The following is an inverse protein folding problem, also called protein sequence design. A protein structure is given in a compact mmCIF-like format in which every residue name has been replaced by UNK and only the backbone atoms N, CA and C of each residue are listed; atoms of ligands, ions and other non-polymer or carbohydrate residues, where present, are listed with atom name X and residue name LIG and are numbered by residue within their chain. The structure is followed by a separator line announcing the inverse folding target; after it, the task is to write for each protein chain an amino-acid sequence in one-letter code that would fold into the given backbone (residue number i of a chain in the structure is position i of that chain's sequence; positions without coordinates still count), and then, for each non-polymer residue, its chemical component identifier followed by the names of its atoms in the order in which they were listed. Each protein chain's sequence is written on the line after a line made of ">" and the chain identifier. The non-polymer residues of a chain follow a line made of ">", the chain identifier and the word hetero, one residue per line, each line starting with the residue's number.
data_IF_175704314406
#
_entry.id   IF_175704314406
#
_cell.length_a   1.000
_cell.length_b   1.000
_cell.length_c   1.000
_cell.angle_alpha   90.00
_cell.angle_beta   90.00
_cell.angle_gamma   90.00
#
_symmetry.space_group_name_H-M   'P 1'
#
loop_
_entity.id
_entity.type
_entity.pdbx_description
1 polymer ?
#
# COMPACT_ATOMS: atom_id res chain seq x y z
N UNK A 1 23.39 2.99 -19.26
CA UNK A 1 22.26 3.04 -18.71
C UNK A 1 22.15 3.85 -17.64
N UNK A 2 21.06 4.69 -17.64
CA UNK A 2 21.10 5.93 -16.41
C UNK A 2 19.57 6.35 -15.72
N UNK A 3 19.21 4.66 -15.95
CA UNK A 3 17.68 4.44 -15.52
C UNK A 3 17.44 4.44 -13.96
N UNK A 4 18.09 5.76 -13.15
CA UNK A 4 17.98 5.81 -12.08
C UNK A 4 16.39 6.30 -11.33
N UNK A 5 15.59 5.09 -10.18
CA UNK A 5 14.09 5.82 -9.97
C UNK A 5 14.14 6.52 -8.63
N UNK A 6 13.79 7.05 -8.62
CA UNK A 6 13.48 7.68 -7.18
C UNK A 6 12.51 7.36 -6.13
N UNK A 7 12.59 7.16 -4.99
CA UNK A 7 11.75 6.71 -3.77
C UNK A 7 11.16 7.48 -3.36
N UNK A 8 10.01 7.85 -3.70
CA UNK A 8 9.25 8.69 -3.18
C UNK A 8 8.79 8.12 -1.25
N UNK A 9 8.24 6.84 -1.66
CA UNK A 9 7.63 5.83 -0.61
C UNK A 9 8.98 5.08 -0.18
N UNK A 10 9.04 5.29 1.74
CA UNK A 10 10.26 4.27 2.44
C UNK A 10 10.05 2.87 2.10
N UNK A 11 9.28 2.47 1.28
CA UNK A 11 8.92 1.16 0.63
C UNK A 11 9.56 0.35 -0.16
N UNK A 12 9.04 -0.50 -0.63
CA UNK A 12 9.32 -1.60 -1.59
C UNK A 12 8.97 -1.11 -2.82
N UNK A 13 10.14 -0.44 -4.22
CA UNK A 13 9.53 -0.16 -4.90
C UNK A 13 7.66 -0.34 -6.16
N UNK A 14 8.07 -1.76 -5.91
CA UNK A 14 6.93 -2.65 -5.58
C UNK A 14 5.08 -2.10 -5.60
N UNK A 15 4.97 -1.58 -4.17
CA UNK A 15 4.33 -0.96 -3.61
C UNK A 15 3.69 0.34 -3.97
N UNK A 16 4.35 1.35 -4.92
CA UNK A 16 4.44 2.65 -5.31
C UNK A 16 3.38 2.58 -5.71
N UNK A 17 3.76 2.18 -7.29
CA UNK A 17 1.80 2.65 -8.52
C UNK A 17 0.49 2.55 -7.51
N UNK A 18 0.65 1.58 -6.27
CA UNK A 18 -0.42 1.00 -5.72
C UNK A 18 -0.74 2.60 -4.69
N UNK A 19 0.47 2.97 -3.82
CA UNK A 19 0.31 3.66 -2.90
C UNK A 19 -0.11 5.45 -4.00
N UNK A 20 0.97 5.82 -4.48
CA UNK A 20 0.21 6.83 -5.53
C UNK A 20 -1.04 6.61 -6.31
N UNK A 21 -1.45 5.99 -6.70
CA UNK A 21 -2.90 5.69 -7.09
C UNK A 21 -3.90 5.81 -5.48
N UNK A 22 -3.40 5.09 -4.50
CA UNK A 22 -4.86 5.47 -3.75
C UNK A 22 -4.46 6.90 -3.11
N UNK A 23 -3.38 7.65 -2.62
CA UNK A 23 -3.14 9.17 -2.48
C UNK A 23 -3.91 10.34 -3.81
N UNK A 24 -3.73 10.20 -4.62
CA UNK A 24 -4.52 10.50 -5.97
C UNK A 24 -6.24 10.52 -5.43
N UNK A 25 -6.46 9.15 -5.25
CA UNK A 25 -7.80 9.04 -5.21
C UNK A 25 -8.28 9.57 -3.78
N UNK A 26 -7.74 9.80 -2.89
CA UNK A 26 -7.74 10.13 -1.48
C UNK A 26 -7.96 11.57 -1.72
N UNK A 27 -7.18 12.39 -2.34
CA UNK A 27 -7.25 13.75 -2.67
C UNK A 27 -8.38 14.32 -3.65
N UNK A 28 -8.21 13.62 -4.82
CA UNK A 28 -9.36 14.03 -5.68
C UNK A 28 -10.90 13.94 -4.83
N UNK A 29 -10.99 12.94 -4.24
CA UNK A 29 -12.11 13.13 -3.47
C UNK A 29 -12.15 13.67 -2.44
N UNK A 30 -11.19 14.11 -1.24
CA UNK A 30 -11.55 15.08 -0.27
C UNK A 30 -11.61 13.54 0.92
N UNK A 31 -11.37 12.49 0.26
CA UNK A 31 -11.57 11.77 1.75
C UNK A 31 -10.72 11.17 3.01
N UNK A 32 -11.25 11.43 4.03
CA UNK A 32 -10.56 10.52 5.34
C UNK A 32 -10.61 9.61 5.83
N UNK A 33 -9.65 8.97 6.24
CA UNK A 33 -9.26 7.61 6.59
C UNK A 33 -10.83 7.18 7.22
N UNK A 34 -11.48 7.77 7.96
CA UNK A 34 -13.21 7.52 7.91
C UNK A 34 -14.26 6.88 6.90
N UNK A 35 -13.83 7.54 6.15
CA UNK A 35 -14.90 7.58 4.85
C UNK A 35 -14.24 5.75 3.70
N UNK A 36 -13.30 5.45 4.45
CA UNK A 36 -12.22 4.26 3.74
C UNK A 36 -12.71 3.18 4.61
N UNK A 37 -14.05 2.31 4.25
CA UNK A 37 -14.14 0.96 4.77
C UNK A 37 -13.13 -0.29 3.93
N UNK A 38 -12.45 0.00 3.13
CA UNK A 38 -11.05 -0.55 2.85
C UNK A 38 -10.97 -0.39 1.46
N UNK A 39 -9.76 -0.64 0.93
CA UNK A 39 -8.51 -0.82 -0.02
C UNK A 39 -8.52 -2.06 -0.35
N UNK A 40 -8.37 -1.98 -1.84
CA UNK A 40 -8.12 -3.12 -2.81
C UNK A 40 -7.52 -2.95 -3.76
N UNK A 41 -5.90 -3.29 -3.75
CA UNK A 41 -5.08 -2.91 -4.84
C UNK A 41 -4.81 -3.98 -5.58
N UNK A 42 -4.71 -3.89 -7.02
CA UNK A 42 -4.33 -5.27 -8.25
C UNK A 42 -2.70 -4.38 -8.93
N UNK A 43 -1.89 -5.26 -8.45
CA UNK A 43 -0.96 -4.95 -8.82
C UNK A 43 0.05 -6.21 -9.22
N UNK A 44 0.70 -5.97 -10.22
CA UNK A 44 1.37 -7.64 -10.80
C UNK A 44 2.55 -8.03 -9.79
N UNK A 45 3.08 -6.80 -8.83
CA UNK A 45 4.00 -7.37 -8.18
C UNK A 45 3.12 -7.87 -6.65
N UNK A 46 1.95 -8.33 -6.91
CA UNK A 46 0.79 -9.27 -5.41
C UNK A 46 1.54 -10.22 -5.54
N UNK A 47 2.26 -11.23 -6.34
CA UNK A 47 2.98 -12.53 -6.08
C UNK A 47 4.43 -12.29 -5.44
N UNK A 48 4.89 -10.92 -5.38
CA UNK A 48 5.89 -10.59 -5.09
C UNK A 48 6.01 -10.51 -4.01
N UNK A 49 4.98 -9.21 -3.63
CA UNK A 49 4.50 -8.74 -1.71
C UNK A 49 3.68 -9.18 -1.07
N UNK A 50 2.88 -10.15 -1.79
CA UNK A 50 1.59 -10.75 -0.91
C UNK A 50 1.93 -12.00 -0.13
N UNK A 51 3.04 -12.14 -0.04
CA UNK A 51 3.47 -13.43 1.27
C UNK A 51 3.71 -12.61 2.56
N UNK A 52 3.64 -10.96 2.45
CA UNK A 52 3.59 -10.36 3.81
C UNK A 52 2.01 -9.50 4.54
N UNK A 53 1.56 -10.42 4.53
CA UNK A 53 0.01 -9.79 4.65
C UNK A 53 0.30 -9.19 6.95
N UNK A 54 1.09 -9.80 7.91
CA UNK A 54 1.17 -9.18 8.80
C UNK A 54 2.69 -9.31 9.39
N UNK A 55 2.95 -8.04 9.11
CA UNK A 55 4.45 -7.53 9.23
C UNK A 55 4.66 -7.62 10.32
N UNK A 56 5.48 -8.01 11.20
CA UNK A 56 5.91 -7.76 12.81
C UNK A 56 7.08 -7.10 12.64
N UNK A 57 7.70 -6.93 11.91
CA UNK A 57 9.23 -5.84 12.01
C UNK A 57 8.89 -5.07 11.05
N UNK A 58 9.96 -3.92 10.86
CA UNK A 58 9.92 -2.63 10.42
C UNK A 58 10.81 -3.35 9.08
N UNK A 59 11.57 -3.93 8.95
CA UNK A 59 11.88 -4.54 7.86
C UNK A 59 10.79 -5.42 6.78
N UNK A 60 9.78 -6.43 7.49
CA UNK A 60 8.31 -6.50 6.77
C UNK A 60 7.99 -5.74 6.38
N UNK A 61 7.38 -5.07 6.77
CA UNK A 61 6.53 -3.61 6.63
C UNK A 61 6.82 -2.83 5.72
N UNK A 62 7.84 -2.45 5.40
CA UNK A 62 8.43 -2.25 3.58
C UNK A 62 8.07 -3.07 2.58
N UNK A 63 7.94 -4.30 2.83
CA UNK A 63 7.44 -5.20 1.98
C UNK A 63 5.92 -5.75 1.75
N UNK A 64 5.19 -4.96 2.34
CA UNK A 64 3.95 -5.28 2.69
C UNK A 64 2.84 -4.73 2.25
N UNK A 65 2.01 -4.77 0.76
CA UNK A 65 1.33 -3.87 0.31
C UNK A 65 0.00 -3.04 1.28
N UNK A 66 -0.16 -4.40 1.92
CA UNK A 66 -1.52 -3.92 3.13
C UNK A 66 -0.92 -3.00 4.37
N UNK A 67 -0.45 -2.78 4.72
CA UNK A 67 0.79 -1.80 5.44
C UNK A 67 1.07 -0.65 4.85
N UNK A 68 1.70 -0.89 3.71
CA UNK A 68 2.19 0.76 2.85
C UNK A 68 0.62 1.20 2.71
N UNK A 69 0.11 0.83 2.40
CA UNK A 69 -1.83 1.22 1.54
C UNK A 69 -2.36 1.42 3.17
N UNK A 70 -2.35 1.06 4.08
CA UNK A 70 -2.44 1.36 5.34
C UNK A 70 -2.60 2.75 5.53
N UNK A 71 -1.14 2.57 5.45
CA UNK A 71 -0.04 4.25 5.91
C UNK A 71 -0.26 5.69 4.91
N UNK A 72 -1.33 5.15 3.81
CA UNK A 72 -1.14 6.10 2.63
C UNK A 72 -2.78 6.54 3.08
N UNK A 73 -3.23 5.55 2.84
CA UNK A 73 -5.12 5.52 3.58
C UNK A 73 -5.17 6.57 5.05
N UNK A 74 -4.45 5.97 5.82
CA UNK A 74 -4.48 6.39 7.30
C UNK A 74 -3.78 8.16 7.82
N UNK A 75 -3.96 9.29 7.04
CA UNK A 75 -3.49 10.91 7.36
C UNK A 75 -3.78 10.35 9.07
N UNK A 76 -4.27 9.98 9.53
CA UNK A 76 -4.67 9.97 11.19
C UNK A 76 -4.53 8.22 11.83
N UNK A 77 -2.98 7.95 12.00
CA UNK A 77 -2.65 6.93 12.39
C UNK A 77 -3.19 6.04 13.80
N UNK A 78 -4.34 5.82 13.49
CA UNK A 78 -5.26 4.90 13.98
C UNK A 78 -6.46 3.95 14.00
N UNK A 79 -5.42 2.83 13.75
CA UNK A 79 -5.85 1.71 13.25
C UNK A 79 -7.22 1.31 12.63
N UNK A 80 -7.31 0.60 11.29
CA UNK A 80 -8.12 -0.03 10.56
C UNK A 80 -7.42 -1.20 9.39
N UNK A 81 -7.64 -2.13 9.10
CA UNK A 81 -7.22 -3.47 8.32
C UNK A 81 -7.55 -3.53 6.95
N UNK A 82 -6.28 -3.38 6.44
CA UNK A 82 -6.27 -3.36 4.60
C UNK A 82 -6.60 -5.09 4.50
N UNK A 83 -7.91 -5.24 3.73
CA UNK A 83 -7.80 -6.28 3.15
C UNK A 83 -7.43 -6.65 1.90
N UNK A 84 -6.20 -7.56 1.97
CA UNK A 84 -5.71 -8.22 0.61
C UNK A 84 -5.93 -8.69 -0.19
N UNK A 85 -6.54 -8.71 -1.32
CA UNK A 85 -7.20 -9.97 -2.01
C UNK A 85 -6.31 -10.91 -2.90
N UNK A 86 -5.56 -11.89 -2.64
CA UNK A 86 -4.64 -12.75 -3.44
C UNK A 86 -6.38 -13.50 -3.82
N UNK A 87 -6.45 -13.62 -5.50
CA UNK A 87 -6.66 -15.12 -6.62
C UNK A 87 -6.40 -16.17 -5.83
N UNK A 88 -7.39 -17.26 -5.16
CA UNK A 88 -7.41 -18.69 -6.11
C UNK A 88 -6.68 -18.83 -7.09
N UNK A 89 -6.02 -20.27 -6.40
CA UNK A 89 -5.59 -21.31 -7.63
C UNK A 89 -6.09 -21.56 -9.18
#
# INVERSE_FOLDING_TARGET
>A
MLEASFKYHTACRHTHPAADALLKGVEERGLTADDIAGVRARAAALDVLGSVSDPRTIHRSKFSMGFVLALIGDTDVRRRAVHLSRRGA
#
